data_IF_935350734487
#
_entry.id   IF_935350734487
#
_cell.length_a   1.000
_cell.length_b   1.000
_cell.length_c   1.000
_cell.angle_alpha   90.00
_cell.angle_beta   90.00
_cell.angle_gamma   90.00
#
_symmetry.space_group_name_H-M   'P 1'
#
loop_
_entity.id
_entity.type
_entity.pdbx_description
1 polymer ?
#
# COMPACT_ATOMS: atom_id res chain seq x y z
N UNK A 1 121.76 -69.57 -0.83
CA UNK A 1 122.78 -68.66 -0.66
C UNK A 1 122.78 -67.28 -1.37
N UNK A 2 122.67 -66.58 -0.82
CA UNK A 2 122.17 -64.97 -1.48
C UNK A 2 120.41 -64.97 -2.20
N UNK A 3 120.50 -64.07 -2.11
CA UNK A 3 120.06 -62.37 -1.58
C UNK A 3 119.12 -61.79 -2.43
N UNK A 4 117.93 -60.39 -1.36
CA UNK A 4 117.49 -59.57 -2.01
C UNK A 4 116.57 -59.61 -3.35
N UNK A 5 115.60 -59.32 -3.75
CA UNK A 5 115.00 -57.92 -4.14
C UNK A 5 113.61 -58.09 -3.53
N UNK A 6 112.86 -56.95 -2.91
CA UNK A 6 111.61 -56.40 -2.85
C UNK A 6 111.19 -55.56 -3.35
N UNK A 7 110.32 -56.36 -4.22
CA UNK A 7 109.78 -55.53 -5.49
C UNK A 7 107.95 -55.28 -4.94
N UNK A 8 107.81 -54.20 -4.06
CA UNK A 8 106.43 -53.70 -3.65
C UNK A 8 105.52 -53.52 -4.99
N UNK A 9 104.49 -54.52 -5.11
CA UNK A 9 103.58 -54.41 -6.21
C UNK A 9 102.46 -53.26 -4.74
N UNK A 10 103.13 -52.05 -5.06
CA UNK A 10 101.99 -50.75 -4.93
C UNK A 10 100.82 -50.90 -5.29
N UNK A 11 99.68 -51.65 -4.70
CA UNK A 11 98.68 -51.36 -5.47
C UNK A 11 97.83 -49.79 -4.85
N UNK A 12 98.56 -48.93 -5.33
CA UNK A 12 98.46 -47.33 -4.67
C UNK A 12 97.71 -46.79 -4.99
N UNK A 13 96.06 -46.85 -4.78
CA UNK A 13 95.11 -45.71 -4.69
C UNK A 13 94.39 -46.43 -5.49
N UNK A 14 92.72 -46.75 -5.65
CA UNK A 14 91.30 -46.43 -5.54
C UNK A 14 91.33 -45.44 -4.86
N UNK A 15 91.64 -44.39 -5.62
CA UNK A 15 91.54 -42.93 -4.62
C UNK A 15 89.98 -42.56 -4.45
N UNK A 16 89.92 -42.26 -3.25
CA UNK A 16 88.59 -42.69 -2.40
C UNK A 16 87.71 -41.28 -3.38
N UNK A 17 86.83 -41.55 -4.28
CA UNK A 17 86.29 -40.76 -4.50
C UNK A 17 85.20 -40.45 -3.64
N UNK A 18 84.71 -39.54 -2.89
CA UNK A 18 83.74 -38.97 -2.02
C UNK A 18 82.35 -39.20 -2.62
N UNK A 19 81.17 -39.24 -2.26
CA UNK A 19 79.64 -38.81 -3.38
C UNK A 19 79.79 -37.31 -3.73
N UNK A 20 80.30 -36.84 -2.28
CA UNK A 20 80.40 -34.98 -3.06
C UNK A 20 81.52 -34.87 -4.12
N UNK A 21 82.76 -35.47 -3.86
CA UNK A 21 83.20 -35.33 -5.48
C UNK A 21 83.07 -36.10 -6.83
N UNK A 22 82.01 -37.22 -6.66
CA UNK A 22 81.30 -37.11 -7.78
C UNK A 22 80.94 -36.20 -8.01
N UNK A 23 79.37 -36.10 -7.08
CA UNK A 23 78.48 -35.08 -8.11
C UNK A 23 79.24 -33.55 -8.11
N UNK A 24 79.93 -33.49 -7.49
CA UNK A 24 80.92 -32.01 -7.93
C UNK A 24 81.57 -32.06 -9.84
N UNK A 25 81.44 -33.44 -10.45
CA UNK A 25 82.31 -33.66 -11.41
C UNK A 25 80.96 -34.27 -11.98
N UNK A 26 79.78 -34.20 -11.80
CA UNK A 26 78.93 -35.03 -12.76
C UNK A 26 77.70 -33.52 -12.87
N UNK A 27 77.95 -32.43 -12.28
CA UNK A 27 77.19 -30.85 -12.52
C UNK A 27 78.05 -30.61 -13.69
N UNK A 28 77.60 -30.40 -14.66
CA UNK A 28 78.15 -29.96 -16.36
C UNK A 28 77.76 -28.39 -16.30
N UNK A 29 76.55 -27.89 -16.11
CA UNK A 29 76.47 -26.57 -16.00
C UNK A 29 76.78 -25.73 -14.53
N UNK A 30 76.50 -26.05 -13.91
CA UNK A 30 77.89 -25.35 -12.35
C UNK A 30 76.21 -25.35 -11.89
N UNK A 31 75.10 -25.64 -11.85
CA UNK A 31 73.90 -25.03 -10.71
C UNK A 31 73.82 -26.06 -9.98
N UNK A 32 74.62 -26.72 -9.16
CA UNK A 32 74.84 -27.61 -7.61
C UNK A 32 74.40 -28.81 -8.01
N UNK A 33 72.88 -29.18 -9.30
CA UNK A 33 72.31 -30.40 -9.32
C UNK A 33 73.11 -31.21 -10.06
N UNK A 34 73.56 -32.67 -9.74
CA UNK A 34 74.35 -33.40 -10.37
C UNK A 34 73.45 -34.38 -11.30
N UNK A 35 74.47 -34.41 -12.67
CA UNK A 35 73.75 -35.00 -14.01
C UNK A 35 72.45 -36.27 -13.45
N UNK A 36 72.12 -37.11 -12.51
CA UNK A 36 71.37 -38.14 -11.98
C UNK A 36 69.78 -37.35 -11.79
N UNK A 37 70.12 -36.22 -11.33
CA UNK A 37 68.42 -35.77 -10.83
C UNK A 37 68.47 -34.12 -11.87
N UNK A 38 69.76 -33.96 -12.43
CA UNK A 38 69.16 -32.74 -13.14
C UNK A 38 68.29 -32.84 -14.41
N UNK A 39 67.54 -32.67 -14.48
CA UNK A 39 66.79 -32.19 -16.13
C UNK A 39 67.07 -32.04 -17.05
N UNK A 40 68.18 -30.84 -17.16
CA UNK A 40 69.08 -30.94 -18.30
C UNK A 40 70.39 -30.22 -17.83
N UNK A 41 71.45 -30.74 -17.86
CA UNK A 41 72.98 -30.74 -17.18
C UNK A 41 73.67 -29.89 -18.06
N UNK A 42 72.92 -28.85 -18.91
CA UNK A 42 73.84 -28.38 -19.97
C UNK A 42 72.89 -26.70 -19.68
N UNK A 43 72.19 -26.76 -19.15
CA UNK A 43 71.44 -25.52 -19.35
C UNK A 43 71.22 -24.94 -17.42
N UNK A 44 71.59 -24.39 -16.80
CA UNK A 44 72.09 -23.80 -15.18
C UNK A 44 70.76 -23.55 -15.15
N UNK A 45 69.79 -22.62 -16.14
CA UNK A 45 68.64 -22.67 -15.61
C UNK A 45 67.58 -24.16 -15.57
N UNK A 46 67.69 -25.07 -15.85
CA UNK A 46 66.75 -26.20 -15.47
C UNK A 46 67.49 -26.92 -14.73
N UNK A 47 67.07 -26.65 -13.18
CA UNK A 47 67.75 -27.88 -12.25
C UNK A 47 66.60 -29.30 -12.21
N UNK A 48 66.78 -29.36 -10.47
CA UNK A 48 65.83 -30.73 -11.17
C UNK A 48 64.19 -30.95 -10.66
N UNK A 49 63.81 -32.05 -10.84
CA UNK A 49 62.29 -31.99 -11.14
C UNK A 49 61.75 -31.21 -10.43
N UNK A 50 60.35 -30.43 -11.17
CA UNK A 50 60.08 -29.89 -10.22
C UNK A 50 58.36 -30.96 -10.08
N UNK A 51 57.44 -30.49 -9.41
CA UNK A 51 56.22 -31.21 -8.42
C UNK A 51 55.42 -30.64 -9.79
N UNK A 52 54.24 -31.56 -9.54
CA UNK A 52 53.28 -31.43 -10.45
C UNK A 52 51.87 -31.74 -9.88
N UNK A 53 50.79 -30.96 -10.01
CA UNK A 53 49.97 -31.98 -9.37
C UNK A 53 48.64 -32.73 -10.40
N UNK A 54 48.07 -33.33 -10.13
CA UNK A 54 47.49 -33.78 -11.21
C UNK A 54 46.16 -32.93 -10.92
N UNK A 55 45.53 -31.87 -12.65
CA UNK A 55 44.60 -31.33 -12.61
C UNK A 55 43.38 -31.95 -13.37
N UNK A 56 41.96 -32.17 -13.05
CA UNK A 56 41.50 -33.13 -13.25
C UNK A 56 40.59 -32.59 -14.53
N UNK A 57 40.01 -31.38 -13.38
CA UNK A 57 39.08 -30.39 -14.54
C UNK A 57 39.42 -29.33 -15.32
N UNK A 58 40.43 -28.81 -15.08
CA UNK A 58 41.24 -28.03 -15.99
C UNK A 58 41.35 -26.89 -15.65
N UNK A 59 41.06 -26.28 -14.60
CA UNK A 59 40.70 -25.02 -13.73
C UNK A 59 42.54 -24.22 -14.08
N UNK A 60 43.82 -25.09 -13.65
CA UNK A 60 45.15 -24.66 -13.56
C UNK A 60 45.43 -24.77 -12.55
N UNK A 61 44.71 -25.31 -10.97
CA UNK A 61 44.71 -25.66 -9.89
C UNK A 61 45.01 -27.43 -9.86
N UNK A 62 45.55 -27.94 -8.95
CA UNK A 62 45.62 -29.20 -9.07
C UNK A 62 45.31 -29.81 -7.56
N UNK A 63 44.83 -31.00 -7.60
CA UNK A 63 44.76 -31.28 -5.79
C UNK A 63 45.74 -32.50 -5.32
N UNK A 64 45.42 -33.22 -4.19
CA UNK A 64 46.89 -33.24 -3.59
C UNK A 64 47.57 -34.44 -4.22
N UNK A 65 47.07 -35.09 -5.55
CA UNK A 65 47.75 -35.76 -6.49
C UNK A 65 48.71 -35.15 -6.46
N UNK A 66 50.48 -35.92 -6.35
CA UNK A 66 51.43 -34.91 -7.15
C UNK A 66 52.64 -36.42 -7.88
N UNK A 67 53.30 -35.70 -8.98
CA UNK A 67 54.31 -36.22 -9.57
C UNK A 67 55.55 -35.64 -9.85
N UNK A 68 56.86 -36.23 -9.36
CA UNK A 68 57.68 -35.63 -9.65
C UNK A 68 58.20 -35.63 -11.22
N UNK A 69 58.89 -34.38 -12.00
CA UNK A 69 59.52 -34.75 -13.42
C UNK A 69 59.49 -33.60 -13.81
N UNK A 70 60.31 -33.68 -15.26
CA UNK A 70 60.87 -32.14 -15.40
C UNK A 70 60.16 -31.51 -16.52
N UNK A 71 59.05 -31.89 -16.79
CA UNK A 71 58.29 -31.16 -17.86
C UNK A 71 56.76 -31.89 -17.20
N UNK A 72 55.94 -31.08 -17.31
CA UNK A 72 55.04 -31.37 -16.87
C UNK A 72 54.34 -32.75 -17.41
N UNK A 73 53.23 -33.57 -16.76
CA UNK A 73 53.15 -34.65 -17.30
C UNK A 73 51.21 -34.57 -17.90
N UNK A 74 50.64 -35.25 -19.14
CA UNK A 74 49.33 -34.88 -19.37
C UNK A 74 48.79 -34.91 -18.08
N UNK A 75 47.39 -33.62 -18.19
CA UNK A 75 46.53 -33.05 -16.82
C UNK A 75 47.86 -32.62 -15.60
N UNK A 76 48.49 -32.18 -15.76
CA UNK A 76 49.05 -31.65 -14.39
C UNK A 76 49.66 -30.19 -14.43
N UNK A 77 49.84 -29.93 -13.06
CA UNK A 77 49.73 -28.08 -13.23
C UNK A 77 50.72 -28.15 -12.14
N UNK A 78 51.62 -26.89 -12.22
CA UNK A 78 52.44 -26.76 -10.99
C UNK A 78 51.86 -25.75 -9.98
N UNK A 79 50.55 -25.41 -10.32
CA UNK A 79 49.93 -25.09 -8.76
C UNK A 79 48.97 -26.25 -8.20
N UNK A 80 49.02 -25.51 -7.10
CA UNK A 80 48.16 -26.60 -5.79
C UNK A 80 47.52 -25.96 -5.03
N UNK A 81 46.21 -26.48 -4.13
CA UNK A 81 45.49 -26.07 -3.23
C UNK A 81 44.17 -26.28 -4.05
N UNK A 82 43.84 -26.78 -5.12
CA UNK A 82 42.21 -27.55 -5.48
C UNK A 82 42.01 -28.33 -4.52
N UNK A 83 40.70 -27.85 -3.53
CA UNK A 83 40.26 -28.60 -2.23
C UNK A 83 39.08 -29.34 -3.21
N UNK A 84 38.56 -29.31 -4.64
CA UNK A 84 38.08 -29.97 -5.29
C UNK A 84 38.48 -30.31 -6.54
N UNK A 85 39.27 -30.93 -7.17
CA UNK A 85 40.28 -31.17 -8.17
C UNK A 85 39.07 -31.98 -9.54
N UNK A 86 37.96 -31.87 -8.94
CA UNK A 86 36.94 -32.38 -10.10
C UNK A 86 35.96 -31.44 -10.54
N UNK A 87 35.72 -30.51 -9.51
CA UNK A 87 34.85 -29.30 -10.50
C UNK A 87 35.74 -27.90 -10.49
N UNK A 88 35.48 -27.06 -11.49
CA UNK A 88 36.79 -26.57 -11.97
C UNK A 88 36.33 -24.96 -11.30
N UNK A 89 34.81 -25.03 -10.95
CA UNK A 89 34.55 -23.66 -9.90
C UNK A 89 35.05 -23.64 -8.75
N UNK A 90 35.58 -24.65 -8.51
CA UNK A 90 36.31 -24.83 -6.72
C UNK A 90 37.90 -24.54 -6.88
N UNK A 91 38.62 -23.58 -6.88
CA UNK A 91 39.93 -23.48 -6.45
C UNK A 91 40.22 -22.01 -5.88
N UNK A 92 41.51 -21.74 -6.07
CA UNK A 92 41.96 -20.63 -5.19
C UNK A 92 42.11 -19.16 -5.48
N UNK A 93 41.73 -19.46 -6.49
CA UNK A 93 41.21 -18.34 -7.44
C UNK A 93 39.48 -18.05 -7.79
N UNK A 94 38.74 -19.20 -7.53
CA UNK A 94 37.50 -19.01 -7.62
C UNK A 94 37.03 -17.91 -6.29
N UNK A 95 35.79 -17.11 -6.74
CA UNK A 95 35.48 -16.28 -5.99
C UNK A 95 34.05 -17.28 -5.32
N UNK A 96 34.26 -17.18 -3.95
CA UNK A 96 32.67 -17.60 -2.87
C UNK A 96 31.58 -17.17 -3.66
N UNK A 97 30.62 -18.46 -3.62
CA UNK A 97 29.25 -18.13 -3.86
C UNK A 97 28.38 -18.91 -2.44
N UNK A 98 27.23 -18.21 -2.25
CA UNK A 98 26.49 -18.59 -1.48
C UNK A 98 25.74 -20.15 -1.23
N UNK A 99 26.84 -21.30 -2.00
CA UNK A 99 26.74 -22.59 -2.44
C UNK A 99 27.36 -23.71 -1.28
N UNK A 100 27.63 -23.32 -0.32
CA UNK A 100 27.68 -24.59 0.86
C UNK A 100 29.31 -25.03 0.94
N UNK A 101 29.97 -24.61 -0.36
CA UNK A 101 31.60 -24.83 -0.38
C UNK A 101 32.14 -24.13 0.09
N UNK A 102 33.25 -24.29 -0.10
CA UNK A 102 34.48 -23.27 0.16
C UNK A 102 35.48 -22.98 -1.47
N UNK A 103 35.07 -22.21 -2.08
CA UNK A 103 34.81 -22.18 -3.59
C UNK A 103 36.12 -22.34 -3.78
N UNK A 104 36.79 -21.30 -2.87
CA UNK A 104 38.30 -19.94 -2.73
C UNK A 104 39.52 -21.05 -2.19
N UNK A 105 38.84 -22.65 -1.61
CA UNK A 105 39.94 -22.95 -1.29
C UNK A 105 40.92 -22.57 0.00
N UNK A 106 40.48 -21.47 0.65
CA UNK A 106 41.19 -20.62 1.52
C UNK A 106 40.70 -21.13 3.59
N UNK A 107 40.00 -22.41 3.36
CA UNK A 107 39.33 -22.83 4.23
C UNK A 107 38.13 -21.98 5.23
N UNK A 108 37.44 -21.09 4.87
CA UNK A 108 35.99 -20.82 5.22
C UNK A 108 35.36 -21.19 4.04
N UNK A 109 33.69 -21.11 4.40
CA UNK A 109 32.78 -21.51 3.64
C UNK A 109 32.08 -20.53 3.58
N UNK A 110 31.95 -19.67 2.38
CA UNK A 110 30.94 -18.78 2.08
C UNK A 110 31.10 -17.51 3.02
N UNK A 111 32.34 -16.94 3.44
CA UNK A 111 32.79 -15.83 4.34
C UNK A 111 33.60 -15.14 3.72
N UNK A 112 33.22 -15.23 2.09
CA UNK A 112 34.54 -13.66 1.77
C UNK A 112 32.64 -12.63 1.17
N UNK A 113 33.40 -11.30 1.16
CA UNK A 113 32.43 -10.38 1.24
C UNK A 113 31.76 -9.19 -0.40
N UNK A 114 32.09 -10.61 -1.21
CA UNK A 114 31.68 -10.22 -2.55
C UNK A 114 30.63 -10.97 -3.25
N UNK A 115 30.04 -11.53 -2.26
CA UNK A 115 28.64 -12.40 -2.63
C UNK A 115 27.40 -12.51 -1.15
N UNK A 116 27.56 -11.57 -0.65
CA UNK A 116 26.66 -11.51 0.43
C UNK A 116 25.47 -10.50 -0.04
N UNK A 117 24.28 -11.51 0.13
CA UNK A 117 22.54 -10.98 -0.32
C UNK A 117 22.55 -9.80 0.89
N UNK A 118 22.04 -9.26 0.68
CA UNK A 118 21.30 -7.74 1.38
C UNK A 118 20.73 -8.03 1.89
N UNK A 119 20.29 -8.08 3.27
CA UNK A 119 18.99 -8.63 4.08
C UNK A 119 18.40 -7.41 4.49
N UNK A 120 16.89 -7.12 4.55
CA UNK A 120 16.75 -5.44 5.44
C UNK A 120 15.72 -5.98 6.45
N UNK A 121 15.76 -5.21 7.88
CA UNK A 121 14.96 -5.97 8.51
C UNK A 121 13.66 -5.81 8.53
N UNK A 122 12.73 -6.53 8.67
CA UNK A 122 11.14 -6.72 8.96
C UNK A 122 10.99 -7.07 10.34
N UNK A 123 10.70 -5.72 10.87
CA UNK A 123 10.53 -5.44 12.70
C UNK A 123 9.23 -5.49 12.72
N UNK A 124 8.39 -5.32 12.08
CA UNK A 124 7.31 -5.36 12.27
C UNK A 124 6.24 -6.52 11.54
N UNK A 125 7.09 -7.69 10.72
CA UNK A 125 6.58 -8.86 10.76
C UNK A 125 5.64 -8.59 9.34
N UNK A 126 5.91 -8.05 8.72
CA UNK A 126 4.38 -7.69 7.59
C UNK A 126 5.06 -7.89 5.75
N UNK A 127 6.44 -8.72 5.77
CA UNK A 127 6.82 -9.11 4.88
C UNK A 127 8.00 -8.20 4.15
N UNK A 128 8.07 -6.92 4.31
CA UNK A 128 8.95 -5.97 3.82
C UNK A 128 9.55 -5.06 4.73
N UNK A 129 10.84 -4.59 3.94
CA UNK A 129 11.76 -4.54 4.70
C UNK A 129 12.32 -2.59 4.85
N UNK A 130 13.08 -2.84 5.85
CA UNK A 130 13.53 -1.07 5.84
C UNK A 130 15.03 -1.38 5.17
N UNK A 131 14.64 0.19 4.55
CA UNK A 131 15.98 0.31 3.28
C UNK A 131 16.74 0.96 3.87
N UNK A 132 17.12 1.02 5.67
CA UNK A 132 17.65 1.96 5.78
C UNK A 132 18.65 1.14 7.06
N UNK A 133 17.94 -0.23 7.32
CA UNK A 133 18.62 -1.37 8.14
C UNK A 133 18.83 -2.74 7.62
N UNK A 134 20.22 -2.74 6.88
CA UNK A 134 20.62 -4.15 6.09
C UNK A 134 21.46 -4.75 7.10
N UNK A 135 21.49 -6.07 6.39
CA UNK A 135 22.34 -7.32 7.11
C UNK A 135 22.76 -7.73 5.52
N UNK A 136 23.89 -8.32 5.68
CA UNK A 136 24.82 -8.63 4.70
C UNK A 136 25.39 -10.36 5.12
N UNK A 137 24.60 -11.27 4.67
CA UNK A 137 24.56 -13.02 4.92
C UNK A 137 24.26 -13.84 3.60
N UNK A 138 24.85 -15.09 3.73
CA UNK A 138 24.51 -15.81 2.63
C UNK A 138 22.77 -16.51 2.92
N UNK A 139 22.55 -16.82 4.26
CA UNK A 139 21.07 -17.25 4.66
C UNK A 139 20.31 -15.85 5.35
N UNK A 140 18.95 -16.36 4.77
CA UNK A 140 17.95 -15.03 5.81
C UNK A 140 18.30 -14.88 6.93
N UNK A 141 18.98 -13.96 7.46
CA UNK A 141 18.67 -13.67 9.17
C UNK A 141 17.64 -13.78 9.98
N UNK A 142 17.29 -14.01 11.12
CA UNK A 142 16.29 -14.53 11.54
C UNK A 142 15.41 -12.73 11.84
N UNK A 143 14.44 -12.17 11.18
CA UNK A 143 13.64 -10.65 11.03
C UNK A 143 14.19 -9.94 10.16
N UNK A 144 14.67 -10.37 9.02
CA UNK A 144 15.02 -9.50 7.93
C UNK A 144 14.34 -10.29 6.39
N UNK A 145 14.04 -9.66 5.42
CA UNK A 145 13.61 -10.22 4.23
C UNK A 145 14.34 -9.78 3.36
N UNK A 146 14.46 -9.82 1.96
CA UNK A 146 15.07 -9.56 0.69
C UNK A 146 14.58 -8.59 0.14
N UNK A 147 13.62 -7.42 0.06
CA UNK A 147 12.70 -6.23 -0.49
C UNK A 147 13.61 -5.44 0.50
N UNK A 148 13.51 -4.06 0.25
CA UNK A 148 13.46 -2.58 0.56
C UNK A 148 12.27 -1.77 0.68
N UNK A 149 11.02 -2.16 0.12
CA UNK A 149 10.12 -1.56 0.10
C UNK A 149 9.08 -0.72 0.84
N UNK A 150 9.51 -1.01 2.40
CA UNK A 150 9.16 -0.55 3.23
C UNK A 150 9.72 0.82 3.73
N UNK A 151 7.86 2.06 3.96
CA UNK A 151 8.54 2.99 4.15
C UNK A 151 8.54 3.17 5.76
N UNK A 152 7.93 2.30 6.37
CA UNK A 152 7.91 2.63 7.86
C UNK A 152 7.78 1.11 8.77
N UNK A 153 9.08 0.55 8.84
CA UNK A 153 9.29 -0.62 9.20
C UNK A 153 8.84 -0.76 10.78
N UNK A 154 8.19 0.10 11.56
CA UNK A 154 7.39 -0.03 12.80
C UNK A 154 5.89 -0.40 12.48
N UNK A 155 5.29 -0.20 11.64
CA UNK A 155 3.66 -0.44 11.25
C UNK A 155 3.71 -1.75 10.00
N UNK A 156 3.35 -2.27 10.16
CA UNK A 156 2.66 -3.40 9.74
C UNK A 156 1.34 -3.44 8.82
N UNK A 157 0.81 -2.49 9.32
CA UNK A 157 -0.38 -1.69 8.07
C UNK A 157 0.18 -0.76 6.65
N UNK A 158 1.52 -0.27 6.91
CA UNK A 158 2.18 0.40 6.37
C UNK A 158 3.13 -0.25 5.48
N UNK A 159 2.96 -0.53 4.50
CA UNK A 159 3.52 -1.27 3.50
C UNK A 159 3.07 -0.82 1.50
N UNK A 160 3.80 -1.66 0.60
CA UNK A 160 3.33 -1.85 -0.57
C UNK A 160 2.11 -3.21 -0.76
N UNK A 161 0.93 -1.86 -1.22
CA UNK A 161 -0.28 -2.47 -1.96
C UNK A 161 -1.10 -2.66 -0.53
N UNK A 162 -1.21 -1.97 0.27
CA UNK A 162 -1.99 -1.12 1.53
C UNK A 162 -3.09 -0.37 0.67
N UNK A 163 -4.43 0.18 1.54
CA UNK A 163 -4.76 0.87 1.17
C UNK A 163 -4.50 2.29 2.15
N UNK A 164 -5.04 2.90 1.57
CA UNK A 164 -4.22 4.48 2.11
C UNK A 164 -5.55 5.04 3.18
N UNK A 165 -5.37 5.38 4.29
CA UNK A 165 -6.02 6.30 5.09
C UNK A 165 -6.22 7.96 4.59
N UNK A 166 -7.36 8.47 4.27
CA UNK A 166 -7.45 9.70 3.82
C UNK A 166 -7.20 10.79 4.79
N UNK A 167 -6.34 11.92 4.86
CA UNK A 167 -6.27 13.15 5.14
C UNK A 167 -5.38 12.95 6.58
N UNK A 168 -4.55 11.40 6.60
CA UNK A 168 -3.90 11.29 8.19
C UNK A 168 -2.40 11.78 8.00
N UNK A 169 -2.29 11.79 6.42
CA UNK A 169 -0.82 12.55 6.00
C UNK A 169 0.35 11.36 6.37
N UNK A 170 -0.09 10.31 6.36
CA UNK A 170 0.92 9.09 5.64
C UNK A 170 0.46 8.38 4.83
N UNK A 171 1.41 7.77 4.09
CA UNK A 171 1.45 6.83 3.03
C UNK A 171 1.88 5.55 3.30
N UNK A 172 0.05 4.73 3.64
CA UNK A 172 0.18 3.57 3.64
C UNK A 172 0.69 2.69 2.98
N UNK A 173 0.42 2.70 2.13
CA UNK A 173 0.60 1.87 0.85
C UNK A 173 2.32 2.22 -0.03
N UNK A 174 2.63 2.72 0.88
CA UNK A 174 4.73 2.62 0.09
C UNK A 174 4.64 3.47 -1.16
N UNK A 175 3.76 3.74 -1.61
CA UNK A 175 4.10 3.99 -3.15
C UNK A 175 4.64 5.54 -3.17
N UNK A 176 5.12 6.44 -2.43
CA UNK A 176 5.43 7.75 -2.25
C UNK A 176 4.02 8.69 -2.53
N UNK A 177 2.91 8.77 -2.52
CA UNK A 177 1.68 9.64 -2.48
C UNK A 177 1.24 9.37 -1.03
N UNK A 178 0.33 10.22 -0.65
CA UNK A 178 -0.13 10.15 0.46
C UNK A 178 -1.23 10.68 0.24
N UNK A 179 -2.71 9.99 1.23
CA UNK A 179 -4.28 9.62 1.10
C UNK A 179 -4.29 9.90 -0.15
N UNK A 180 -3.59 8.74 -1.21
CA UNK A 180 -4.28 8.19 -2.61
C UNK A 180 -4.68 7.34 -2.92
N UNK A 181 -5.45 6.63 -1.65
CA UNK A 181 -6.09 5.04 -1.92
C UNK A 181 -7.37 4.67 -0.56
N UNK A 182 -7.68 6.01 -0.07
CA UNK A 182 -8.73 5.90 0.63
C UNK A 182 -9.74 6.73 -0.33
N UNK A 183 -11.03 6.08 0.01
CA UNK A 183 -11.71 6.34 -0.63
C UNK A 183 -13.25 7.36 -0.21
N UNK A 184 -12.58 8.54 -0.23
CA UNK A 184 -13.77 9.83 -0.14
C UNK A 184 -15.13 9.83 0.03
N UNK A 185 -15.21 10.37 0.85
CA UNK A 185 -17.22 9.98 0.97
C UNK A 185 -17.74 11.42 0.74
N UNK A 186 -18.86 11.42 -0.06
CA UNK A 186 -19.48 12.93 0.33
C UNK A 186 -20.25 13.41 1.22
N UNK A 187 -19.71 14.88 1.72
CA UNK A 187 -20.61 15.48 2.15
C UNK A 187 -20.78 16.33 2.37
N UNK A 188 -22.00 16.85 2.89
CA UNK A 188 -22.98 18.05 2.12
C UNK A 188 -23.14 19.09 3.12
N UNK A 189 -22.85 20.23 3.10
CA UNK A 189 -22.89 21.18 4.62
C UNK A 189 -24.82 21.49 4.54
N UNK A 190 -24.92 21.51 5.85
CA UNK A 190 -26.19 21.90 6.25
C UNK A 190 -26.08 23.30 7.30
N UNK A 191 -26.43 24.32 6.40
CA UNK A 191 -26.28 25.49 7.24
C UNK A 191 -27.16 25.79 7.76
N UNK A 192 -28.59 25.42 7.74
CA UNK A 192 -29.98 25.85 8.61
C UNK A 192 -30.48 24.46 9.80
N UNK A 193 -29.50 23.86 9.69
CA UNK A 193 -29.50 22.31 10.70
C UNK A 193 -30.45 21.88 10.54
N UNK A 194 -31.67 21.84 9.02
CA UNK A 194 -33.15 20.83 9.31
C UNK A 194 -32.45 18.95 9.13
N UNK A 195 -31.06 18.70 8.72
CA UNK A 195 -30.36 17.33 8.60
C UNK A 195 -30.66 16.95 7.06
N UNK A 196 -30.72 17.59 6.01
CA UNK A 196 -30.09 17.48 4.88
C UNK A 196 -29.22 18.69 4.42
N UNK A 197 -28.30 18.07 4.06
CA UNK A 197 -27.23 18.47 3.66
C UNK A 197 -27.39 18.97 2.15
N UNK A 198 -27.20 20.67 1.35
CA UNK A 198 -27.09 21.14 0.22
C UNK A 198 -26.31 20.15 -0.62
N UNK A 199 -27.05 19.52 -1.61
CA UNK A 199 -26.75 18.70 -2.95
C UNK A 199 -26.00 19.26 -3.83
N UNK A 200 -25.86 20.68 -3.60
CA UNK A 200 -25.10 21.49 -4.50
C UNK A 200 -23.87 21.96 -4.50
N UNK A 201 -23.80 21.62 -3.05
CA UNK A 201 -22.50 22.41 -2.13
C UNK A 201 -21.68 20.37 -2.00
N UNK A 202 -21.00 20.21 -2.09
CA UNK A 202 -20.64 18.67 -1.77
C UNK A 202 -19.41 18.87 -1.70
N UNK A 203 -18.12 18.37 -0.57
CA UNK A 203 -17.04 18.09 -0.07
C UNK A 203 -16.45 16.45 -0.27
N UNK A 204 -15.69 15.67 -0.68
CA UNK A 204 -15.20 15.12 -1.00
C UNK A 204 -13.82 14.69 -0.18
N UNK A 205 -14.49 14.08 1.43
CA UNK A 205 -13.12 13.63 2.51
C UNK A 205 -13.55 12.54 3.29
N UNK A 206 -12.26 11.87 3.57
CA UNK A 206 -12.92 10.99 4.52
C UNK A 206 -13.80 11.01 5.65
N UNK A 207 -13.42 12.02 6.34
CA UNK A 207 -13.77 12.95 7.42
C UNK A 207 -14.59 14.15 7.02
N UNK A 208 -15.82 14.28 7.89
CA UNK A 208 -16.36 15.43 7.80
C UNK A 208 -15.75 17.35 7.99
N UNK A 209 -15.50 17.56 6.52
CA UNK A 209 -14.44 18.48 6.45
C UNK A 209 -14.78 20.02 7.67
N UNK A 210 -15.46 20.00 7.75
CA UNK A 210 -15.85 20.89 8.85
C UNK A 210 -16.89 20.65 9.36
N UNK A 211 -17.12 21.54 10.63
CA UNK A 211 -18.61 21.53 11.57
C UNK A 211 -19.55 21.73 10.54
N UNK A 212 -20.93 21.15 10.27
CA UNK A 212 -22.19 21.28 9.54
C UNK A 212 -22.24 20.85 8.13
N UNK A 213 -21.67 19.62 7.67
CA UNK A 213 -21.70 19.09 6.48
C UNK A 213 -21.59 17.42 7.52
N UNK A 214 -23.18 17.00 6.23
CA UNK A 214 -23.53 15.66 6.79
C UNK A 214 -23.52 14.91 5.54
N UNK A 215 -23.51 13.33 5.16
CA UNK A 215 -23.93 12.56 4.23
C UNK A 215 -24.75 12.60 3.62
N UNK A 216 -26.03 13.25 4.08
CA UNK A 216 -27.75 13.29 3.97
C UNK A 216 -27.70 14.37 3.20
N UNK A 217 -28.00 14.24 1.34
CA UNK A 217 -28.23 15.26 0.58
C UNK A 217 -29.52 15.55 0.32
N UNK A 218 -29.78 16.57 -0.22
CA UNK A 218 -31.66 16.75 -1.05
C UNK A 218 -31.91 18.30 -0.19
N UNK A 219 -31.45 18.87 0.43
CA UNK A 219 -32.01 20.06 0.84
C UNK A 219 -32.05 21.09 -0.62
N UNK A 220 -32.73 21.69 -0.74
CA UNK A 220 -33.18 22.50 -1.94
C UNK A 220 -33.03 23.93 -1.67
N UNK A 221 -32.95 24.80 -0.68
CA UNK A 221 -32.63 25.84 0.16
C UNK A 221 -32.49 25.75 1.33
N UNK A 222 -30.89 25.61 1.75
CA UNK A 222 -29.79 25.54 3.01
C UNK A 222 -29.61 26.50 3.26
N UNK A 223 -30.68 28.24 3.34
CA UNK A 223 -30.99 28.60 4.35
C UNK A 223 -32.33 28.90 5.04
N UNK A 224 -33.33 27.98 4.68
CA UNK A 224 -34.29 27.65 5.33
C UNK A 224 -35.24 26.35 5.80
N UNK A 225 -34.47 25.96 6.87
CA UNK A 225 -34.62 24.48 7.83
C UNK A 225 -36.15 24.19 7.70
N UNK A 226 -37.49 24.89 6.59
CA UNK A 226 -38.68 23.42 6.22
C UNK A 226 -38.54 23.38 5.20
N UNK A 227 -37.09 23.64 4.31
CA UNK A 227 -37.51 23.55 3.17
C UNK A 227 -36.22 22.47 2.71
N UNK A 228 -37.06 20.95 2.80
CA UNK A 228 -36.42 19.84 3.03
C UNK A 228 -37.06 18.74 2.34
N UNK A 229 -36.08 17.37 1.80
CA UNK A 229 -36.53 15.94 1.37
C UNK A 229 -37.74 15.50 2.15
N UNK A 230 -37.98 16.05 3.49
CA UNK A 230 -38.81 15.52 4.47
C UNK A 230 -40.20 16.68 4.75
N UNK A 231 -39.88 17.30 4.65
CA UNK A 231 -40.88 18.88 4.62
C UNK A 231 -42.39 18.11 4.25
N UNK A 232 -43.81 18.85 4.54
CA UNK A 232 -44.57 19.17 4.15
C UNK A 232 -44.69 20.22 3.30
N UNK A 233 -45.45 19.99 2.38
CA UNK A 233 -45.78 21.15 1.28
C UNK A 233 -47.16 22.77 1.81
N UNK A 234 -46.42 23.48 1.89
CA UNK A 234 -46.49 24.70 2.80
C UNK A 234 -47.81 25.51 2.14
N UNK A 235 -49.02 25.70 1.43
CA UNK A 235 -49.63 26.47 0.93
C UNK A 235 -49.19 28.28 0.67
N UNK A 236 -49.26 28.32 -0.57
CA UNK A 236 -49.00 30.04 -1.21
C UNK A 236 -47.82 30.77 -0.28
N UNK A 237 -46.65 29.71 -0.13
CA UNK A 237 -45.55 30.20 0.75
C UNK A 237 -44.33 30.44 -0.66
N UNK A 238 -44.94 29.83 -1.94
CA UNK A 238 -44.53 30.03 -3.43
C UNK A 238 -42.45 28.96 -2.76
N UNK A 239 -42.30 28.11 -1.96
CA UNK A 239 -41.34 27.66 -1.73
C UNK A 239 -41.77 26.01 -2.45
N UNK A 240 -41.02 25.31 -2.45
CA UNK A 240 -40.27 23.86 -3.03
C UNK A 240 -40.42 23.24 -1.24
N UNK A 241 -41.34 22.90 -0.91
CA UNK A 241 -40.48 22.46 1.11
C UNK A 241 -40.36 21.36 0.92
N UNK A 242 -40.72 20.71 0.14
CA UNK A 242 -40.33 19.35 -0.11
C UNK A 242 -39.35 18.86 -0.62
N UNK A 243 -38.60 19.69 -1.74
CA UNK A 243 -37.59 19.95 -2.69
C UNK A 243 -37.80 18.52 -3.32
N UNK A 244 -39.62 18.75 -4.39
CA UNK A 244 -39.49 17.67 -5.05
C UNK A 244 -39.56 18.37 -6.48
N UNK A 245 -39.50 19.21 -6.47
CA UNK A 245 -39.21 20.03 -7.57
C UNK A 245 -40.33 20.90 -8.11
N UNK A 246 -41.58 20.60 -7.36
CA UNK A 246 -43.00 21.39 -7.43
C UNK A 246 -42.90 22.47 -6.64
N UNK A 247 -43.92 23.05 -6.78
CA UNK A 247 -44.24 24.05 -5.51
C UNK A 247 -45.73 24.32 -5.24
N UNK A 248 -45.82 24.15 -3.76
CA UNK A 248 -47.24 23.97 -3.24
C UNK A 248 -48.17 22.95 -4.14
N UNK A 249 -47.68 21.71 -4.30
CA UNK A 249 -48.24 20.45 -5.15
C UNK A 249 -48.79 19.79 -3.68
N UNK A 250 -49.42 18.62 -3.81
CA UNK A 250 -50.52 18.05 -3.02
C UNK A 250 -50.76 18.37 -1.51
N UNK A 251 -51.03 19.89 -1.47
CA UNK A 251 -52.24 20.38 -0.46
C UNK A 251 -53.23 20.52 -0.75
N UNK A 252 -54.18 20.05 0.05
CA UNK A 252 -55.46 19.67 0.08
C UNK A 252 -56.15 20.75 -0.15
N UNK A 253 -56.71 21.33 -1.18
CA UNK A 253 -57.62 22.66 -1.60
C UNK A 253 -58.82 22.35 -0.28
N UNK A 254 -59.04 23.43 0.41
CA UNK A 254 -60.42 23.84 1.06
C UNK A 254 -61.23 24.66 0.00
N UNK A 255 -62.77 24.35 0.27
CA UNK A 255 -63.65 24.75 -0.86
C UNK A 255 -63.79 26.54 -0.10
N UNK A 256 -63.66 27.96 -0.63
CA UNK A 256 -64.20 28.71 0.11
C UNK A 256 -65.29 29.80 -0.79
N UNK A 257 -65.73 30.14 0.10
CA UNK A 257 -67.01 30.93 -0.03
C UNK A 257 -67.60 31.92 0.16
N UNK A 258 -67.46 32.85 -1.20
CA UNK A 258 -67.04 34.28 -1.47
C UNK A 258 -67.84 35.21 -0.29
N UNK A 259 -67.78 35.97 0.30
CA UNK A 259 -68.13 36.31 1.87
C UNK A 259 -67.93 38.18 1.24
N UNK A 260 -68.96 38.52 0.98
CA UNK A 260 -69.38 39.80 0.54
C UNK A 260 -69.52 41.15 1.59
N UNK A 261 -70.15 40.58 2.68
CA UNK A 261 -70.01 41.41 3.60
C UNK A 261 -69.40 41.27 5.10
N UNK A 262 -68.05 40.50 4.88
CA UNK A 262 -67.53 40.45 6.20
C UNK A 262 -67.56 39.70 7.38
N UNK A 263 -68.37 39.12 7.61
CA UNK A 263 -69.23 38.06 8.96
C UNK A 263 -68.46 37.00 8.93
N UNK A 264 -67.81 36.02 8.14
CA UNK A 264 -66.89 34.77 8.12
C UNK A 264 -68.02 33.64 7.71
N UNK A 265 -69.10 34.15 6.94
CA UNK A 265 -69.76 32.97 6.34
C UNK A 265 -70.01 33.44 4.55
N UNK A 266 -69.97 32.71 3.48
CA UNK A 266 -69.92 33.00 2.85
C UNK A 266 -71.33 32.19 2.06
N UNK A 267 -71.27 32.66 0.74
CA UNK A 267 -72.54 31.76 -0.87
C UNK A 267 -72.02 30.45 -0.72
N UNK A 268 -72.70 29.46 -1.01
CA UNK A 268 -72.69 28.56 -1.40
C UNK A 268 -72.64 28.69 -2.97
N UNK A 269 -72.84 29.54 -3.70
CA UNK A 269 -73.02 29.37 -5.28
C UNK A 269 -72.25 30.04 -6.03
N UNK A 270 -70.83 31.22 -4.89
CA UNK A 270 -69.68 31.66 -5.66
C UNK A 270 -68.61 30.89 -4.59
N UNK A 271 -68.08 30.09 -5.33
CA UNK A 271 -66.87 29.36 -4.47
C UNK A 271 -65.42 28.92 -5.02
N UNK A 272 -64.46 29.03 -4.61
CA UNK A 272 -63.19 28.93 -5.20
C UNK A 272 -62.40 27.75 -4.25
N UNK A 273 -61.51 27.27 -5.18
CA UNK A 273 -61.17 25.73 -4.68
C UNK A 273 -59.53 26.21 -4.32
N UNK A 274 -58.78 26.70 -3.03
CA UNK A 274 -57.75 26.83 -2.95
C UNK A 274 -57.20 26.63 -1.85
N UNK A 275 -56.07 26.67 -1.45
CA UNK A 275 -55.37 25.61 0.16
C UNK A 275 -55.30 26.66 1.07
N UNK A 276 -55.50 28.20 0.71
CA UNK A 276 -55.88 28.84 2.08
C UNK A 276 -56.96 29.87 1.68
N UNK A 277 -57.68 30.67 2.63
CA UNK A 277 -58.70 31.57 2.25
C UNK A 277 -58.50 32.42 1.58
N UNK A 278 -58.95 32.79 0.40
CA UNK A 278 -58.84 34.10 -0.63
C UNK A 278 -59.35 35.49 0.15
N UNK A 279 -58.81 36.62 -0.46
CA UNK A 279 -59.48 38.21 0.13
C UNK A 279 -61.12 38.06 -0.06
N UNK A 280 -61.73 37.77 0.80
CA UNK A 280 -63.10 38.13 0.61
C UNK A 280 -63.92 36.78 0.54
N UNK A 281 -63.11 35.69 1.13
CA UNK A 281 -63.93 34.14 1.42
C UNK A 281 -63.97 33.97 2.62
N UNK A 282 -64.75 33.28 3.14
CA UNK A 282 -65.10 32.40 4.00
C UNK A 282 -65.01 31.05 4.31
N UNK A 283 -64.55 30.09 4.91
CA UNK A 283 -64.46 28.70 5.32
C UNK A 283 -65.94 28.26 5.37
N UNK A 284 -66.74 28.56 5.63
CA UNK A 284 -68.49 28.25 5.38
C UNK A 284 -69.15 28.82 4.62
N UNK A 285 -70.31 27.82 4.02
CA UNK A 285 -71.12 28.43 2.99
C UNK A 285 -72.64 28.57 3.92
N UNK A 286 -72.74 28.90 4.25
CA UNK A 286 -74.07 28.97 5.54
C UNK A 286 -74.81 30.11 5.78
N UNK A 287 -73.87 31.17 4.38
CA UNK A 287 -75.10 32.44 4.60
C UNK A 287 -76.36 32.74 3.32
N UNK A 288 -77.10 33.15 4.37
CA UNK A 288 -78.15 33.21 3.36
C UNK A 288 -78.36 34.64 2.70
N UNK A 289 -77.51 35.79 3.26
CA UNK A 289 -77.97 37.26 2.91
C UNK A 289 -76.48 37.98 2.91
N UNK A 290 -75.26 37.12 2.06
CA UNK A 290 -74.52 38.34 1.66
C UNK A 290 -74.03 39.68 1.27
N UNK A 291 -74.80 40.11 1.66
CA UNK A 291 -74.79 42.25 1.15
C UNK A 291 -75.41 42.33 3.40
N UNK A 292 -75.11 41.27 4.20
CA UNK A 292 -75.33 42.16 5.17
C UNK A 292 -74.89 41.12 6.52
N UNK A 293 -73.46 41.69 7.26
CA UNK A 293 -73.06 40.45 8.17
C UNK A 293 -73.50 40.70 9.91
N UNK A 294 -74.89 41.03 9.73
CA UNK A 294 -75.87 40.87 10.41
C UNK A 294 -76.78 39.47 10.58
N UNK A 295 -76.12 39.19 9.19
CA UNK A 295 -77.31 37.59 8.78
C UNK A 295 -76.87 36.52 8.61
N UNK A 296 -76.22 35.65 9.36
CA UNK A 296 -75.27 34.38 9.40
C UNK A 296 -76.11 33.50 10.44
N UNK A 297 -75.43 32.12 10.01
CA UNK A 297 -75.72 31.00 11.09
C UNK A 297 -75.74 30.67 12.66
N UNK A 298 -74.36 32.29 12.80
CA UNK A 298 -74.33 32.57 14.34
C UNK A 298 -75.11 33.88 14.87
N UNK A 299 -76.08 34.40 13.96
CA UNK A 299 -76.93 35.58 14.01
C UNK A 299 -77.82 34.99 14.99
N UNK A 300 -78.55 36.33 16.34
CA UNK A 300 -79.55 35.58 16.57
C UNK A 300 -80.78 36.05 15.60
N UNK A 301 -81.83 35.27 15.63
CA UNK A 301 -83.21 35.32 14.94
C UNK A 301 -84.05 36.82 15.63
N UNK A 302 -84.44 37.90 14.90
CA UNK A 302 -84.99 38.96 14.99
C UNK A 302 -86.10 38.75 14.91
N UNK A 303 -87.08 38.43 15.96
CA UNK A 303 -88.63 37.89 15.73
C UNK A 303 -89.71 38.57 15.06
N UNK A 304 -90.32 38.42 14.12
CA UNK A 304 -91.29 39.06 13.28
C UNK A 304 -90.93 40.28 11.98
N UNK A 305 -89.57 40.59 12.42
CA UNK A 305 -89.30 41.24 10.93
C UNK A 305 -89.30 40.78 9.24
N UNK A 306 -89.19 39.39 9.61
CA UNK A 306 -90.00 38.77 8.62
C UNK A 306 -88.59 38.35 7.48
N UNK A 307 -87.36 38.54 8.02
CA UNK A 307 -85.88 38.24 7.91
C UNK A 307 -85.81 36.78 8.42
N UNK A 308 -85.09 36.03 7.62
CA UNK A 308 -84.50 34.82 8.27
C UNK A 308 -82.83 35.33 8.69
N UNK A 309 -82.43 35.82 9.88
CA UNK A 309 -81.46 36.24 9.91
C UNK A 309 -80.29 35.30 10.68
N UNK A 310 -80.81 33.96 10.95
CA UNK A 310 -79.81 32.51 11.81
C UNK A 310 -79.81 31.84 10.44
N UNK A 311 -80.10 31.91 9.21
CA UNK A 311 -79.69 31.45 7.90
C UNK A 311 -80.39 29.76 8.23
N UNK A 312 -81.44 29.57 9.43
CA UNK A 312 -82.16 28.18 9.67
C UNK A 312 -83.18 28.13 8.77
N UNK A 313 -83.76 28.38 8.00
CA UNK A 313 -84.65 28.34 6.83
C UNK A 313 -85.94 28.50 7.44
N UNK A 314 -86.03 29.03 8.72
CA UNK A 314 -87.35 29.28 9.35
C UNK A 314 -87.43 31.46 9.62
N UNK A 315 -88.14 31.85 9.13
CA UNK A 315 -88.37 33.14 8.89
C UNK A 315 -88.67 33.54 10.31
N UNK A 316 -88.89 32.68 11.46
CA UNK A 316 -89.68 32.83 12.77
C UNK A 316 -89.34 31.67 13.93
N UNK A 317 -88.67 31.30 13.65
CA UNK A 317 -88.20 30.29 15.12
C UNK A 317 -87.92 31.06 16.62
N UNK A 318 -88.70 32.32 16.81
CA UNK A 318 -89.16 32.85 18.13
C UNK A 318 -89.78 31.40 18.74
N UNK A 319 -89.99 30.64 19.34
CA UNK A 319 -90.75 29.41 19.98
C UNK A 319 -90.79 30.50 21.19
N UNK A 320 -91.92 31.09 21.33
CA UNK A 320 -92.88 31.15 22.48
C UNK A 320 -92.20 30.58 23.61
N UNK A 321 -91.47 31.38 24.79
CA UNK A 321 -90.95 30.05 26.27
C UNK A 321 -92.67 30.12 26.45
N UNK A 322 -92.25 28.99 26.82
CA UNK A 322 -93.96 28.12 27.08
C UNK A 322 -94.12 28.57 28.60
N UNK A 323 -95.01 28.81 28.53
CA UNK A 323 -95.97 29.69 29.93
C UNK A 323 -95.77 28.52 31.30
#
# INVERSE_FOLDING_TARGET
MFSKIMMMLVLSGCWHITDEDLDDRLDVDGDGIALSVDCDDRDPKVGGPNIFYVDVDGDGYGGETQEKACEAPANHVNHNGDCDDTDGDINPDALEVCNGYDDNCDGGIDDDEVHTTVWYADTDEDTYGDPDVTAVQCDEPDGFVDNAEDCDDSDFEVKPGAEDICDDGIDQDCNGEIDDNDAAVAWYPDLDGDGFGDPDNVEYACDEPVDGYLLIAGDCDDSNPDANPDAAEQCDNDIDDNCDGTVDEDVPDSTWYYDGDGDGYGVSTDTVSECSAPEGYAGNADDCDDSSGDINPAAEEVCMDGVDNDCDDSLNDCVPNED
#
